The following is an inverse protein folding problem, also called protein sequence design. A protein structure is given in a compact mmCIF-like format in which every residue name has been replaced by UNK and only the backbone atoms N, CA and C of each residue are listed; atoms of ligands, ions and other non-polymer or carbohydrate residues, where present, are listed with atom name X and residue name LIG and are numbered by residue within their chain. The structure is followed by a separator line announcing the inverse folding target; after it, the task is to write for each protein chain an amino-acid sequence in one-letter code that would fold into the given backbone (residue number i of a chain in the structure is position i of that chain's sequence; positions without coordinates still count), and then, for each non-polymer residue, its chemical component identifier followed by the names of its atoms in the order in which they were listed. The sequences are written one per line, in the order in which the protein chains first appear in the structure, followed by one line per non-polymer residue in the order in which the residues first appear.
data_IF_143994737967
#
_entry.id   IF_143994737967
#
_cell.length_a   1.000
_cell.length_b   1.000
_cell.length_c   1.000
_cell.angle_alpha   90.00
_cell.angle_beta   90.00
_cell.angle_gamma   90.00
#
_symmetry.space_group_name_H-M   'P 1'
#
loop_
_entity.id
_entity.type
_entity.pdbx_description
1 polymer ?
#
# COMPACT_ATOMS: atom_id res chain seq x y z
N UNK A 1 -9.85 5.34 -17.08
CA UNK A 1 -9.47 5.07 -15.65
C UNK A 1 -8.88 3.98 -14.84
N UNK A 2 -8.18 4.15 -13.68
CA UNK A 2 -7.44 3.37 -13.00
C UNK A 2 -8.56 2.70 -12.24
N UNK A 3 -8.65 1.21 -12.44
CA UNK A 3 -9.50 0.20 -11.11
C UNK A 3 -8.41 -0.05 -10.26
N UNK A 4 -7.34 0.07 -9.81
CA UNK A 4 -6.73 -0.26 -9.10
C UNK A 4 -5.50 0.80 -8.64
N UNK A 5 -5.89 0.83 -7.23
CA UNK A 5 -4.88 1.68 -6.50
C UNK A 5 -3.65 0.70 -5.78
N UNK A 6 -2.51 1.15 -5.86
CA UNK A 6 -1.03 0.23 -5.96
C UNK A 6 -0.64 0.53 -4.97
N UNK A 7 0.01 -0.18 -4.46
CA UNK A 7 0.89 0.13 -2.66
C UNK A 7 2.09 -0.74 -3.02
N UNK A 8 3.74 -0.22 -2.57
CA UNK A 8 4.79 -1.11 -2.23
C UNK A 8 5.02 -1.36 -0.79
N UNK A 9 5.05 -2.39 -0.10
CA UNK A 9 4.93 -2.74 0.86
C UNK A 9 6.83 -2.90 1.60
N UNK A 10 7.11 -2.42 2.43
CA UNK A 10 8.09 -2.40 3.22
C UNK A 10 8.54 -2.65 4.40
N UNK A 11 9.59 -3.92 4.87
CA UNK A 11 9.22 -3.70 6.29
C UNK A 11 10.49 -4.16 6.74
N UNK A 12 10.96 -2.99 7.52
CA UNK A 12 12.08 -2.72 8.41
C UNK A 12 12.16 -2.26 10.14
N UNK A 13 13.17 -3.07 11.10
CA UNK A 13 12.99 -2.38 12.23
C UNK A 13 11.52 -2.56 12.34
N UNK A 14 10.74 -3.72 12.28
CA UNK A 14 9.42 -3.74 13.21
C UNK A 14 8.73 -2.87 12.29
N UNK A 15 9.01 -2.29 11.79
CA UNK A 15 7.33 -1.44 10.97
C UNK A 15 7.07 -1.63 9.47
N UNK A 16 6.12 -1.81 9.09
CA UNK A 16 5.72 -2.10 7.75
C UNK A 16 5.59 -0.75 7.36
N UNK A 17 5.79 -0.87 6.09
CA UNK A 17 5.01 0.81 5.22
C UNK A 17 4.80 0.81 3.82
N UNK A 18 3.73 1.28 3.44
CA UNK A 18 3.29 1.37 2.66
C UNK A 18 3.00 2.26 1.55
N UNK A 19 3.50 2.16 0.54
CA UNK A 19 4.21 3.82 -0.28
C UNK A 19 3.00 3.26 -1.57
N UNK A 20 2.63 4.41 -2.19
CA UNK A 20 1.50 4.92 -2.86
C UNK A 20 2.43 4.62 -4.07
N UNK A 21 2.04 3.33 -5.39
CA UNK A 21 3.02 3.85 -6.79
C UNK A 21 2.31 4.58 -7.51
N UNK A 22 0.89 4.47 -7.81
CA UNK A 22 0.25 5.50 -8.69
C UNK A 22 -0.94 6.61 -7.86
N UNK A 23 -0.39 6.93 -6.42
CA UNK A 23 -1.11 7.63 -5.92
C UNK A 23 -0.39 8.50 -4.42
N UNK A 24 -0.41 9.23 -4.26
CA UNK A 24 0.31 10.15 -3.17
C UNK A 24 0.14 9.62 -1.63
N UNK A 25 0.17 8.49 -1.56
CA UNK A 25 -0.80 8.11 -0.47
C UNK A 25 0.81 7.20 0.48
N UNK A 26 1.02 7.28 1.58
CA UNK A 26 2.24 6.68 2.46
C UNK A 26 1.52 6.29 3.88
N UNK A 27 1.27 5.14 3.98
CA UNK A 27 1.04 4.55 5.82
C UNK A 27 1.87 3.57 6.14
N UNK A 28 1.76 3.46 7.46
CA UNK A 28 2.36 2.43 8.10
C UNK A 28 2.13 1.77 9.10
N UNK A 29 2.59 0.20 9.58
CA UNK A 29 1.91 -0.04 10.90
C UNK A 29 2.65 -1.39 11.66
N UNK A 30 2.62 -1.49 12.64
CA UNK A 30 3.62 -2.24 13.51
C UNK A 30 3.36 -3.88 13.30
N UNK A 31 2.41 -4.05 12.44
CA UNK A 31 2.00 -5.14 11.86
C UNK A 31 1.00 -5.40 10.65
N UNK A 32 1.49 -6.76 9.54
CA UNK A 32 0.74 -6.56 8.18
C UNK A 32 -0.87 -6.30 8.99
N UNK A 33 -1.98 -6.49 9.27
CA UNK A 33 -2.81 -6.44 9.45
C UNK A 33 -3.05 -4.97 9.70
N UNK A 34 -2.51 -4.94 10.88
CA UNK A 34 -2.78 -3.31 11.08
C UNK A 34 -2.34 -2.02 9.69
N UNK A 35 -1.17 -2.64 9.04
CA UNK A 35 -0.75 -1.91 7.88
C UNK A 35 -2.01 -1.68 6.89
N UNK A 36 -2.60 -3.09 6.57
CA UNK A 36 -3.82 -3.37 5.85
C UNK A 36 -4.92 -2.32 6.12
N UNK A 37 -5.45 -2.23 7.53
CA UNK A 37 -6.47 -1.40 7.94
C UNK A 37 -5.93 -0.07 7.78
N UNK A 38 -4.71 0.29 8.03
CA UNK A 38 -4.18 1.59 7.45
C UNK A 38 -4.24 2.26 6.23
N UNK A 39 -3.97 1.25 5.29
CA UNK A 39 -4.13 1.52 3.61
C UNK A 39 -5.82 1.81 3.46
N UNK A 40 -6.30 1.09 4.34
CA UNK A 40 -7.59 1.00 4.10
C UNK A 40 -8.05 2.73 4.04
N UNK A 41 -7.67 3.32 5.46
CA UNK A 41 -8.24 4.38 6.09
C UNK A 41 -7.51 5.30 5.28
N UNK A 42 -6.59 5.23 4.54
CA UNK A 42 -5.75 6.58 3.77
C UNK A 42 -5.77 6.60 2.28
N UNK A 43 -6.78 5.32 1.71
CA UNK A 43 -7.30 5.26 0.46
C UNK A 43 -8.43 6.40 1.00
N UNK A 44 -9.40 5.49 1.81
CA UNK A 44 -10.64 6.22 2.14
C UNK A 44 -10.44 7.77 2.37
N UNK A 45 -9.43 8.41 3.03
CA UNK A 45 -9.31 9.44 3.30
C UNK A 45 -8.76 10.46 2.34
N UNK A 46 -7.95 9.54 1.33
CA UNK A 46 -7.71 10.34 -0.23
C UNK A 46 -8.71 10.63 -1.05
N UNK A 47 -10.21 9.64 -1.05
CA UNK A 47 -10.93 9.92 -2.01
C UNK A 47 -11.83 10.79 -1.22
N UNK A 48 -11.54 11.52 0.11
CA UNK A 48 -13.01 12.01 0.85
C UNK A 48 -12.86 13.35 0.24
N UNK A 49 -14.06 13.95 0.11
CA UNK A 49 -14.43 15.24 -0.35
C UNK A 49 -13.97 15.39 -1.88
N UNK A 50 -13.78 14.33 -2.53
CA UNK A 50 -13.14 14.22 -4.35
C UNK A 50 -14.23 13.23 -4.54
N UNK A 51 -14.15 12.94 -5.77
CA UNK A 51 -14.86 12.09 -6.65
C UNK A 51 -13.55 11.35 -6.97
N UNK A 52 -13.49 10.16 -7.09
CA UNK A 52 -12.38 9.42 -7.46
C UNK A 52 -11.97 9.38 -8.88
N UNK A 53 -13.20 9.39 -9.63
CA UNK A 53 -12.70 9.74 -10.82
C UNK A 53 -12.33 10.75 -11.09
N UNK A 54 -12.56 12.05 -10.95
CA UNK A 54 -12.13 13.55 -10.86
C UNK A 54 -10.41 13.34 -10.46
N UNK A 55 -9.99 12.48 -9.63
CA UNK A 55 -8.56 11.58 -9.43
C UNK A 55 -8.11 10.56 -10.18
N UNK A 56 -8.71 10.20 -11.49
CA UNK A 56 -8.15 9.48 -12.27
C UNK A 56 -8.64 8.16 -11.86
N UNK A 57 -9.84 7.74 -10.76
CA UNK A 57 -10.07 6.21 -10.59
C UNK A 57 -11.01 6.07 -10.83
N UNK A 58 -11.87 4.38 -10.60
CA UNK A 58 -12.78 4.31 -11.04
C UNK A 58 -13.12 4.21 -9.55
N UNK A 59 -14.93 4.01 -9.73
CA UNK A 59 -15.62 4.39 -8.72
C UNK A 59 -14.84 4.18 -7.23
N UNK A 60 -14.73 2.90 -7.14
CA UNK A 60 -14.45 1.76 -5.99
C UNK A 60 -13.07 0.73 -6.57
N UNK A 61 -11.59 1.44 -6.53
CA UNK A 61 -10.71 0.80 -7.20
C UNK A 61 -10.22 -0.07 -6.27
N UNK A 62 -9.45 -1.17 -6.38
CA UNK A 62 -8.88 -2.30 -6.13
C UNK A 62 -7.89 -1.65 -5.39
N UNK A 63 -7.49 -2.42 -3.94
CA UNK A 63 -6.47 -2.30 -3.87
C UNK A 63 -5.17 -3.16 -3.65
N UNK A 64 -4.34 -2.78 -4.20
CA UNK A 64 -3.08 -3.91 -4.45
C UNK A 64 -1.38 -3.42 -4.02
N UNK A 65 -1.32 -4.69 -3.13
CA UNK A 65 -0.21 -4.67 -2.40
C UNK A 65 0.92 -5.83 -2.80
N UNK A 66 2.07 -4.49 -3.01
CA UNK A 66 3.26 -5.55 -3.32
C UNK A 66 4.02 -5.53 -2.12
N UNK A 67 4.68 -7.02 -1.94
CA UNK A 67 5.75 -6.92 -0.75
C UNK A 67 6.92 -7.88 -1.84
N UNK A 68 8.03 -6.86 -1.00
CA UNK A 68 9.04 -7.63 -1.62
C UNK A 68 9.67 -8.15 0.03
N UNK A 69 9.83 -9.86 -0.39
CA UNK A 69 10.87 -10.23 0.45
C UNK A 69 12.35 -10.53 -0.06
N UNK A 70 12.95 -9.35 0.94
CA UNK A 70 14.34 -9.90 0.72
C UNK A 70 15.14 -11.30 1.30
N UNK A 71 15.88 -11.89 0.00
CA UNK A 71 16.14 -13.09 0.07
C UNK A 71 17.95 -13.66 0.93
N UNK A 72 17.58 -13.94 1.94
CA UNK A 72 18.93 -13.89 2.87
C UNK A 72 20.24 -14.20 2.26
N UNK A 73 21.01 -13.62 2.03
CA UNK A 73 22.75 -13.83 1.49
C UNK A 73 23.15 -15.45 1.79
N UNK A 74 22.93 -15.83 3.00
CA UNK A 74 23.52 -17.07 3.45
C UNK A 74 22.79 -17.75 3.14
N UNK A 75 22.00 -17.92 2.35
CA UNK A 75 20.37 -18.33 2.53
C UNK A 75 21.32 -19.86 2.06
N UNK A 76 22.55 -19.42 1.32
CA UNK A 76 22.53 -21.08 0.76
C UNK A 76 23.72 -21.73 1.66
N UNK A 77 23.45 -21.07 2.53
CA UNK A 77 24.01 -21.40 3.09
C UNK A 77 23.98 -23.03 3.48
N UNK A 78 23.84 -23.05 3.50
CA UNK A 78 23.22 -24.28 3.48
C UNK A 78 23.58 -24.76 4.47
#
# INVERSE_FOLDING_TARGET
MKSIIQFEVSHEDGVYTAGGVNAPIVTEGASFEELQENIRDAVALFFEGDDPASLGFDRAPSILTNFEVAQPLYAGRT
#
